data_IF_129714102975
#
_entry.id   IF_129714102975
#
_cell.length_a   1.000
_cell.length_b   1.000
_cell.length_c   1.000
_cell.angle_alpha   90.00
_cell.angle_beta   90.00
_cell.angle_gamma   90.00
#
_symmetry.space_group_name_H-M   'P 1'
#
loop_
_entity.id
_entity.type
_entity.pdbx_description
1 polymer ?
#
# COMPACT_ATOMS: atom_id res chain seq x y z
N UNK A 1 23.88 14.46 -11.77
CA UNK A 1 22.79 14.54 -10.56
C UNK A 1 23.02 14.43 -9.64
N UNK A 2 22.79 15.48 -8.56
CA UNK A 2 23.61 15.17 -7.11
C UNK A 2 21.94 14.25 -6.37
N UNK A 3 22.94 14.37 -4.97
CA UNK A 3 22.47 13.13 -4.19
C UNK A 3 20.97 12.93 -3.93
N UNK A 4 20.46 14.45 -4.06
CA UNK A 4 18.77 14.70 -3.65
C UNK A 4 17.94 14.35 -4.83
N UNK A 5 18.37 14.26 -5.76
CA UNK A 5 17.68 14.36 -6.86
C UNK A 5 17.49 12.51 -7.05
N UNK A 6 18.35 11.94 -7.35
CA UNK A 6 18.68 10.51 -7.35
C UNK A 6 17.55 9.90 -6.10
N UNK A 7 17.71 10.43 -4.88
CA UNK A 7 16.68 9.63 -3.91
C UNK A 7 15.41 9.93 -4.52
N UNK A 8 15.29 11.17 -4.67
CA UNK A 8 13.95 11.73 -5.11
C UNK A 8 13.07 10.57 -5.81
N UNK A 9 13.59 10.33 -7.14
CA UNK A 9 13.67 9.16 -8.07
C UNK A 9 13.51 8.29 -7.75
N UNK A 10 14.29 7.42 -6.63
CA UNK A 10 14.34 6.19 -5.51
C UNK A 10 12.63 5.77 -5.11
N UNK A 11 12.68 7.50 -4.17
CA UNK A 11 11.18 7.56 -3.44
C UNK A 11 10.21 7.43 -4.71
N UNK A 12 10.09 8.11 -5.45
CA UNK A 12 9.49 7.54 -6.92
C UNK A 12 9.11 6.62 -7.42
N UNK A 13 10.18 5.65 -7.52
CA UNK A 13 10.07 4.25 -7.95
C UNK A 13 9.12 3.36 -6.99
N UNK A 14 9.77 3.73 -5.59
CA UNK A 14 8.97 2.59 -4.25
C UNK A 14 7.34 3.24 -4.70
N UNK A 15 6.91 4.66 -5.01
CA UNK A 15 5.86 4.69 -4.80
C UNK A 15 4.93 4.44 -5.93
N UNK A 16 5.68 4.62 -7.22
CA UNK A 16 5.10 3.61 -8.20
C UNK A 16 4.74 2.36 -7.97
N UNK A 17 5.99 2.10 -7.73
CA UNK A 17 5.65 0.26 -7.45
C UNK A 17 4.95 0.12 -6.49
N UNK A 18 4.54 0.66 -5.61
CA UNK A 18 3.59 0.68 -4.65
C UNK A 18 2.21 0.76 -5.39
N UNK A 19 1.78 1.34 -5.77
CA UNK A 19 0.62 1.75 -6.49
C UNK A 19 0.48 1.05 -7.57
N UNK A 20 1.17 0.25 -8.55
CA UNK A 20 1.16 -0.94 -9.48
C UNK A 20 0.65 -2.13 -8.54
N UNK A 21 1.27 -2.44 -7.82
CA UNK A 21 1.13 -3.64 -7.01
C UNK A 21 0.15 -3.50 -5.88
N UNK A 22 0.32 -2.54 -4.99
CA UNK A 22 -0.93 -2.92 -4.33
C UNK A 22 -2.16 -2.11 -4.75
N UNK A 23 -2.30 -1.40 -5.52
CA UNK A 23 -3.39 -0.87 -6.43
C UNK A 23 -4.04 -2.22 -7.06
N UNK A 24 -3.07 -2.83 -7.81
CA UNK A 24 -4.08 -4.37 -8.07
C UNK A 24 -4.62 -5.16 -7.03
N UNK A 25 -4.17 -4.97 -5.67
CA UNK A 25 -5.01 -5.86 -4.38
C UNK A 25 -6.11 -4.87 -4.34
N UNK A 26 -5.81 -3.89 -3.84
CA UNK A 26 -7.17 -2.93 -3.68
C UNK A 26 -8.53 -3.12 -4.63
N UNK A 27 -8.01 -2.99 -5.92
CA UNK A 27 -8.62 -3.01 -7.57
C UNK A 27 -9.70 -4.75 -6.98
N UNK A 28 -8.91 -5.70 -6.94
CA UNK A 28 -9.45 -6.96 -6.61
C UNK A 28 -10.54 -7.03 -5.89
N UNK A 29 -10.16 -6.43 -4.50
CA UNK A 29 -11.03 -5.91 -3.09
C UNK A 29 -12.35 -4.84 -3.08
N UNK A 30 -12.41 -4.08 -4.40
CA UNK A 30 -13.16 -3.28 -4.62
C UNK A 30 -14.29 -3.90 -5.88
N UNK A 31 -13.76 -5.01 -6.59
CA UNK A 31 -14.33 -5.96 -7.61
C UNK A 31 -15.30 -6.95 -6.28
N UNK A 32 -15.06 -7.28 -5.75
CA UNK A 32 -15.94 -8.26 -5.26
C UNK A 32 -17.08 -8.01 -4.55
N UNK A 33 -17.69 -6.79 -4.77
CA UNK A 33 -19.56 -6.52 -4.75
C UNK A 33 -19.93 -6.92 -6.22
N UNK A 34 -19.05 -7.10 -6.79
CA UNK A 34 -19.68 -6.96 -8.78
C UNK A 34 -19.40 -8.45 -8.94
N UNK A 35 -18.34 -9.33 -8.88
CA UNK A 35 -17.66 -10.45 -9.13
C UNK A 35 -18.12 -11.47 -8.48
N UNK A 36 -18.17 -11.18 -7.20
CA UNK A 36 -18.14 -12.46 -5.66
C UNK A 36 -19.09 -12.45 -5.24
N UNK A 37 -20.51 -13.09 -6.31
CA UNK A 37 -21.73 -12.99 -6.14
C UNK A 37 -22.25 -14.37 -5.53
N UNK A 38 -21.45 -15.16 -5.74
CA UNK A 38 -21.57 -16.42 -4.73
C UNK A 38 -20.44 -16.56 -3.97
N UNK A 39 -20.35 -17.48 -2.99
CA UNK A 39 -19.01 -17.86 -1.83
C UNK A 39 -17.80 -18.33 -2.92
N UNK A 40 -18.07 -19.42 -3.74
CA UNK A 40 -16.81 -19.96 -4.48
C UNK A 40 -16.32 -18.72 -5.78
N UNK A 41 -16.83 -18.12 -6.44
CA UNK A 41 -16.22 -17.06 -7.07
C UNK A 41 -15.76 -15.78 -6.21
N UNK A 42 -16.67 -15.69 -4.54
CA UNK A 42 -15.59 -14.68 -4.04
C UNK A 42 -14.54 -14.81 -3.64
N UNK A 43 -14.31 -16.18 -3.27
CA UNK A 43 -12.73 -16.68 -2.97
C UNK A 43 -12.39 -17.16 -3.86
N UNK A 44 -12.37 -17.38 -4.94
CA UNK A 44 -11.69 -17.49 -6.30
C UNK A 44 -10.75 -16.07 -6.42
N UNK A 45 -12.11 -15.01 -6.12
CA UNK A 45 -11.24 -13.61 -6.77
C UNK A 45 -10.26 -13.10 -5.57
N UNK A 46 -10.88 -13.74 -4.37
CA UNK A 46 -9.58 -13.62 -3.21
C UNK A 46 -7.81 -14.16 -3.78
N UNK A 47 -8.44 -15.15 -3.79
CA UNK A 47 -6.95 -16.38 -4.12
C UNK A 47 -6.05 -15.77 -5.10
N UNK A 48 -6.73 -14.31 -5.90
CA UNK A 48 -5.74 -14.62 -6.69
C UNK A 48 -4.69 -13.28 -6.21
N UNK A 49 -4.87 -12.41 -4.85
CA UNK A 49 -4.12 -12.11 -4.13
C UNK A 49 -3.74 -12.54 -3.43
N UNK A 50 -4.22 -13.26 -2.39
CA UNK A 50 -3.71 -14.21 -1.39
C UNK A 50 -2.24 -14.27 -1.12
N UNK A 51 -1.61 -14.82 -2.41
CA UNK A 51 -0.03 -15.49 -2.26
C UNK A 51 0.85 -14.21 -2.25
N UNK A 52 0.48 -12.98 -3.01
CA UNK A 52 1.40 -11.65 -3.24
C UNK A 52 1.26 -10.44 -2.04
N UNK A 53 -0.71 -10.40 -1.59
CA UNK A 53 -0.73 -8.96 -0.69
C UNK A 53 0.09 -8.15 -0.04
N UNK A 54 0.01 -9.36 0.99
CA UNK A 54 1.81 -9.03 2.03
C UNK A 54 3.28 -8.48 1.51
N UNK A 55 3.60 -9.09 0.26
CA UNK A 55 4.76 -8.29 -0.46
C UNK A 55 4.53 -7.77 -0.44
N UNK A 56 3.31 -7.15 -1.55
CA UNK A 56 2.97 -5.72 -2.14
C UNK A 56 2.80 -4.65 -1.26
N UNK A 57 2.32 -5.34 -0.18
CA UNK A 57 2.12 -4.20 0.99
C UNK A 57 3.65 -3.86 1.32
N UNK A 58 4.77 -4.59 1.82
CA UNK A 58 5.89 -4.15 1.68
C UNK A 58 6.73 -2.63 1.51
N UNK A 59 6.04 -2.63 -0.01
CA UNK A 59 6.72 -1.68 -0.94
C UNK A 59 6.23 -0.04 -0.06
N UNK A 60 5.07 0.25 0.26
CA UNK A 60 5.01 1.10 1.18
C UNK A 60 5.43 1.43 2.57
N UNK A 61 6.43 0.26 3.49
CA UNK A 61 6.68 0.27 4.34
C UNK A 61 8.28 0.78 4.04
N UNK A 62 8.52 0.40 2.96
CA UNK A 62 9.72 0.75 2.24
C UNK A 62 10.06 2.15 1.79
N UNK A 63 9.15 2.41 1.07
CA UNK A 63 8.80 4.13 0.94
C UNK A 63 9.06 5.12 2.12
N UNK A 64 7.76 4.56 2.83
CA UNK A 64 8.13 5.45 4.68
C UNK A 64 9.26 5.23 4.76
N UNK A 65 9.93 4.39 4.55
CA UNK A 65 11.65 4.52 5.93
C UNK A 65 12.66 5.26 4.59
N UNK A 66 12.75 5.02 3.17
CA UNK A 66 13.29 5.57 2.39
C UNK A 66 13.22 7.12 2.11
N UNK A 67 11.64 7.48 2.83
CA UNK A 67 11.46 9.08 2.88
C UNK A 67 12.08 9.50 3.64
N UNK A 68 12.00 8.68 5.28
CA UNK A 68 12.86 8.98 6.89
C UNK A 68 14.17 9.46 6.46
N UNK A 69 14.56 8.41 5.77
CA UNK A 69 16.28 8.26 5.71
C UNK A 69 16.80 9.35 5.04
N UNK A 70 15.91 9.71 3.58
CA UNK A 70 16.74 10.75 2.65
C UNK A 70 15.93 12.05 3.04
N UNK A 71 14.98 12.35 3.61
CA UNK A 71 13.99 13.40 3.48
C UNK A 71 13.55 13.77 5.05
N UNK A 72 14.45 13.65 5.85
CA UNK A 72 13.53 13.84 7.68
C UNK A 72 12.34 14.88 7.31
N UNK A 73 12.52 15.99 6.96
CA UNK A 73 11.80 17.23 6.99
C UNK A 73 10.68 16.83 6.44
N UNK A 74 10.60 16.20 5.19
CA UNK A 74 9.86 15.79 3.95
C UNK A 74 8.99 15.13 5.00
N UNK A 75 9.34 13.61 5.94
CA UNK A 75 8.83 12.49 6.21
C UNK A 75 8.03 13.25 7.60
N UNK A 76 8.74 14.01 8.44
CA UNK A 76 8.16 14.66 9.42
C UNK A 76 6.83 15.42 9.07
N UNK A 77 7.54 16.04 8.35
CA UNK A 77 5.40 17.68 7.80
C UNK A 77 4.75 16.52 7.77
N UNK A 78 4.82 15.69 6.68
CA UNK A 78 3.70 14.61 6.19
C UNK A 78 2.87 13.96 6.92
N UNK A 79 4.02 13.41 7.92
CA UNK A 79 3.52 12.50 8.76
C UNK A 79 2.38 13.20 10.13
N UNK A 80 3.39 14.38 10.51
CA UNK A 80 2.47 15.09 11.42
C UNK A 80 1.05 16.58 10.63
N UNK A 81 1.29 16.75 9.64
CA UNK A 81 0.43 17.56 8.98
C UNK A 81 -0.81 16.78 8.57
N UNK A 82 -0.64 15.60 8.46
CA UNK A 82 -1.79 14.58 7.66
C UNK A 82 -2.01 13.71 8.59
N UNK A 83 -1.88 14.08 10.07
CA UNK A 83 -1.78 12.62 11.19
C UNK A 83 -2.98 12.00 10.88
N UNK A 84 -4.25 13.07 10.90
CA UNK A 84 -6.06 12.15 10.88
C UNK A 84 -5.91 11.15 9.85
N UNK A 85 -5.74 11.71 8.72
CA UNK A 85 -6.32 11.26 7.41
C UNK A 85 -5.15 9.13 7.30
N UNK A 86 -3.42 9.75 7.43
CA UNK A 86 -2.85 8.43 7.72
C UNK A 86 -3.08 7.97 8.51
N UNK A 87 -4.03 8.21 9.72
CA UNK A 87 -4.47 7.09 10.91
C UNK A 87 -5.20 6.34 10.20
N UNK A 88 -6.11 6.82 9.72
CA UNK A 88 -7.52 6.41 9.11
C UNK A 88 -6.82 5.40 7.75
N UNK A 89 -5.91 5.49 7.16
CA UNK A 89 -5.13 5.10 6.25
C UNK A 89 -4.51 3.60 7.37
N UNK A 90 -4.07 4.06 8.30
CA UNK A 90 -3.54 2.75 8.92
C UNK A 90 -4.12 1.57 9.20
N UNK A 91 -5.46 2.14 10.02
CA UNK A 91 -6.45 1.30 10.90
C UNK A 91 -7.21 0.54 9.25
N UNK A 92 -7.50 1.25 7.91
CA UNK A 92 -7.91 0.57 7.32
C UNK A 92 -7.44 -0.71 6.76
N UNK A 93 -5.77 -0.24 6.32
CA UNK A 93 -4.67 -1.56 6.03
C UNK A 93 -4.63 -2.59 7.37
N UNK A 94 -4.57 -2.34 8.55
CA UNK A 94 -4.74 -3.46 9.17
C UNK A 94 -6.05 -4.20 9.48
N UNK A 95 -7.19 -3.62 8.93
CA UNK A 95 -8.34 -4.29 9.12
C UNK A 95 -8.95 -5.21 7.52
N UNK A 96 -8.05 -4.28 6.30
CA UNK A 96 -7.14 -5.27 5.30
C UNK A 96 -6.95 -6.50 5.82
N UNK A 97 -5.71 -6.51 5.99
CA UNK A 97 -5.29 -7.57 6.63
C UNK A 97 -5.79 -8.68 7.14
N UNK A 98 -6.35 -8.20 8.66
CA UNK A 98 -6.84 -9.19 9.11
C UNK A 98 -8.09 -9.70 8.27
N UNK A 99 -9.06 -9.01 7.38
CA UNK A 99 -9.75 -9.56 6.63
C UNK A 99 -9.71 -10.86 5.54
N UNK A 100 -8.27 -10.68 5.11
CA UNK A 100 -7.31 -11.86 4.25
C UNK A 100 -7.51 -12.92 5.11
N UNK A 101 -7.00 -12.96 6.45
CA UNK A 101 -6.34 -14.32 7.37
C UNK A 101 -7.30 -14.75 8.12
N UNK A 102 -8.31 -14.22 8.23
CA UNK A 102 -9.75 -14.47 9.37
C UNK A 102 -10.96 -14.60 8.43
#
# INVERSE_FOLDING_TARGET
MDLATLWFFIVGVLFVGYFVLDGFDFGVGMSLPFLGKDEVSRRQVINTIGPVWDLNETWVIVAGACLFAAFPEWYATLFSGFYLPLLLILLALIVRGVSFEY
#
